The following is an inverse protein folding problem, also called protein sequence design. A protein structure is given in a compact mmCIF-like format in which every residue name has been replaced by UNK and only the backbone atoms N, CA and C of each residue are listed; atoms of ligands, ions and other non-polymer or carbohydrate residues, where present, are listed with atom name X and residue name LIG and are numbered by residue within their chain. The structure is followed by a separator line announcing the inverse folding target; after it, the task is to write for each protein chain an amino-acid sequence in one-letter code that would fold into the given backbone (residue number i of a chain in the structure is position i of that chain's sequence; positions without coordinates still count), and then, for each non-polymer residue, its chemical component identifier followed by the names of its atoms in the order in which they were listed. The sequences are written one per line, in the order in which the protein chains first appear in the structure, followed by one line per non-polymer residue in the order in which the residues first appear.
data_IF_401908116180
#
_entry.id   IF_401908116180
#
_cell.length_a   1.000
_cell.length_b   1.000
_cell.length_c   1.000
_cell.angle_alpha   90.00
_cell.angle_beta   90.00
_cell.angle_gamma   90.00
#
_symmetry.space_group_name_H-M   'P 1'
#
loop_
_entity.id
_entity.type
_entity.pdbx_description
1 polymer ?
#
# COMPACT_ATOMS: atom_id res chain seq x y z
N UNK A 1 1.63 13.02 22.78
CA UNK A 1 1.71 12.91 21.48
C UNK A 1 1.89 14.03 20.39
N UNK A 2 3.28 14.57 20.09
CA UNK A 2 3.99 15.57 19.79
C UNK A 2 3.60 15.44 17.74
N UNK A 3 2.82 16.54 18.06
CA UNK A 3 2.29 17.13 16.68
C UNK A 3 3.01 17.54 15.91
N UNK A 4 3.41 17.70 14.73
CA UNK A 4 4.09 18.47 14.02
C UNK A 4 2.95 19.78 13.67
N UNK A 5 3.57 20.74 14.32
CA UNK A 5 2.78 21.85 14.42
C UNK A 5 2.26 22.59 13.55
N UNK A 6 2.37 22.55 12.20
CA UNK A 6 1.97 23.32 10.60
C UNK A 6 0.58 22.63 9.99
N UNK A 7 0.73 21.62 10.15
CA UNK A 7 -0.38 21.15 9.03
C UNK A 7 -1.26 20.48 9.53
N UNK A 8 -1.36 20.17 10.81
CA UNK A 8 -2.34 19.53 11.49
C UNK A 8 -2.31 17.83 11.40
N UNK A 9 -1.41 17.77 11.15
CA UNK A 9 -1.21 16.08 11.22
C UNK A 9 -0.62 15.51 12.28
N UNK A 10 -1.22 14.35 12.63
CA UNK A 10 -0.78 13.44 14.12
C UNK A 10 0.00 12.60 13.71
N UNK A 11 1.83 13.77 13.27
CA UNK A 11 2.97 12.73 13.11
C UNK A 11 4.01 12.92 14.25
N UNK A 12 5.07 12.24 14.78
CA UNK A 12 6.13 12.47 15.44
C UNK A 12 6.95 12.66 14.71
N UNK A 13 7.55 14.43 15.16
CA UNK A 13 9.17 14.63 14.90
C UNK A 13 10.13 14.04 15.46
N UNK A 14 9.72 13.96 16.63
CA UNK A 14 11.11 13.17 17.25
C UNK A 14 12.25 12.02 16.43
N UNK A 15 10.89 11.26 16.07
CA UNK A 15 10.91 9.71 15.87
C UNK A 15 11.99 10.19 14.45
N UNK A 16 13.42 9.21 14.61
CA UNK A 16 14.38 8.77 13.91
C UNK A 16 14.20 7.71 12.88
N UNK A 17 14.27 8.05 11.57
CA UNK A 17 14.19 6.67 10.68
C UNK A 17 15.35 5.71 10.68
N UNK A 18 14.51 4.83 10.70
CA UNK A 18 15.66 3.43 10.82
C UNK A 18 16.16 3.53 9.75
N UNK A 19 16.04 4.16 8.37
CA UNK A 19 16.62 4.15 6.80
C UNK A 19 16.41 5.64 6.62
N UNK A 20 17.49 6.37 6.74
CA UNK A 20 17.65 7.74 6.11
C UNK A 20 17.44 8.39 4.83
N UNK A 21 16.79 9.26 4.16
CA UNK A 21 16.53 9.47 2.76
C UNK A 21 16.97 9.39 1.86
N UNK A 22 18.40 9.74 2.68
CA UNK A 22 19.97 10.68 1.75
C UNK A 22 20.59 8.63 1.97
N UNK A 23 20.24 7.65 2.27
CA UNK A 23 20.61 6.24 2.27
C UNK A 23 20.12 5.34 1.75
N UNK A 24 19.10 6.17 1.11
CA UNK A 24 18.04 5.53 -0.20
C UNK A 24 18.86 5.15 -1.66
N UNK A 25 18.86 4.26 -2.31
CA UNK A 25 19.44 4.48 -3.23
C UNK A 25 18.09 4.51 -4.82
N UNK A 26 19.17 5.36 -5.33
CA UNK A 26 18.08 6.16 -6.74
C UNK A 26 17.14 5.03 -7.49
N UNK A 27 18.50 3.51 -7.78
CA UNK A 27 18.09 2.66 -8.73
C UNK A 27 18.63 1.42 -7.40
N UNK A 28 17.95 0.25 -7.21
CA UNK A 28 18.05 -1.00 -6.65
C UNK A 28 17.57 -1.91 -7.17
N UNK A 29 17.97 -3.02 -7.49
CA UNK A 29 17.77 -4.63 -7.67
C UNK A 29 16.65 -4.74 -6.82
N UNK A 30 15.35 -5.79 -7.85
CA UNK A 30 14.12 -6.02 -7.12
C UNK A 30 14.93 -6.70 -5.46
N UNK A 31 16.02 -7.50 -5.85
CA UNK A 31 16.12 -8.67 -4.61
C UNK A 31 16.74 -7.47 -3.44
N UNK A 32 17.25 -6.23 -3.42
CA UNK A 32 17.93 -5.38 -2.29
C UNK A 32 16.62 -4.57 -1.75
N UNK A 33 15.96 -4.77 -2.75
CA UNK A 33 14.40 -3.81 -2.49
C UNK A 33 13.67 -4.43 -0.91
N UNK A 34 13.59 -6.40 -1.62
CA UNK A 34 13.01 -7.09 -0.36
C UNK A 34 13.68 -7.18 0.87
N UNK A 35 15.35 -6.89 0.53
CA UNK A 35 16.21 -7.02 1.76
C UNK A 35 16.22 -5.96 2.50
N UNK A 36 16.12 -4.70 2.02
CA UNK A 36 15.65 -3.61 2.62
C UNK A 36 14.74 -3.63 3.25
N UNK A 37 13.39 -4.15 2.69
CA UNK A 37 12.04 -4.34 3.77
C UNK A 37 12.15 -4.60 4.52
N UNK A 38 12.75 -5.69 4.24
CA UNK A 38 12.69 -6.89 5.86
C UNK A 38 13.73 -6.71 7.13
N UNK A 39 14.40 -6.35 6.18
CA UNK A 39 15.74 -5.40 7.28
C UNK A 39 14.88 -4.50 8.48
N UNK A 40 14.13 -3.62 7.41
CA UNK A 40 13.13 -2.37 7.91
C UNK A 40 12.26 -2.79 8.90
N UNK A 41 11.57 -4.35 8.56
CA UNK A 41 10.28 -4.38 9.28
C UNK A 41 11.16 -5.28 10.46
N UNK A 42 12.18 -5.87 10.55
CA UNK A 42 13.26 -6.38 11.63
C UNK A 42 13.09 -5.96 12.72
N UNK A 43 13.48 -4.46 12.12
CA UNK A 43 14.21 -3.24 13.24
C UNK A 43 12.77 -2.33 14.07
N UNK A 44 11.72 -2.44 13.24
CA UNK A 44 10.48 -2.18 13.79
C UNK A 44 10.01 -2.80 14.43
N UNK A 45 9.85 -4.23 14.57
CA UNK A 45 9.72 -5.11 15.62
C UNK A 45 10.47 -5.24 16.92
N UNK A 46 12.03 -5.55 17.02
CA UNK A 46 12.37 -5.13 17.86
C UNK A 46 12.45 -4.27 18.37
N UNK A 47 12.51 -2.95 17.66
CA UNK A 47 11.97 -1.51 18.57
C UNK A 47 10.73 -1.40 19.56
N UNK A 48 9.34 -2.19 19.00
CA UNK A 48 8.30 -2.46 19.61
C UNK A 48 8.64 -3.48 20.86
N UNK A 49 9.15 -4.28 20.46
CA UNK A 49 9.30 -5.81 21.53
C UNK A 49 10.58 -5.23 22.93
N UNK A 50 11.76 -4.68 22.34
CA UNK A 50 12.01 -3.68 23.88
C UNK A 50 11.48 -2.90 24.59
N UNK A 51 10.41 -2.32 23.74
CA UNK A 51 9.71 -1.23 24.24
C UNK A 51 8.37 -1.72 25.55
N UNK A 52 8.41 -3.52 25.44
CA UNK A 52 7.58 -3.94 26.51
C UNK A 52 5.66 -3.64 26.04
N UNK A 53 5.71 -2.87 24.53
CA UNK A 53 4.10 -2.83 24.48
C UNK A 53 3.79 -4.31 23.87
N UNK A 54 3.05 -4.86 24.22
CA UNK A 54 1.74 -6.00 23.50
C UNK A 54 1.07 -5.00 22.28
N UNK A 55 1.20 -5.44 21.26
CA UNK A 55 0.14 -4.43 20.71
C UNK A 55 0.14 -4.96 18.69
N UNK A 56 -0.52 -4.28 18.05
CA UNK A 56 -0.44 -4.78 16.90
C UNK A 56 0.63 -3.19 16.34
N UNK A 57 1.62 -3.36 15.42
CA UNK A 57 1.65 -2.35 14.23
C UNK A 57 0.58 -2.12 13.23
N UNK A 58 0.53 -1.33 13.16
CA UNK A 58 0.37 -0.49 11.44
C UNK A 58 1.44 0.10 11.23
N UNK A 59 1.48 -0.34 9.84
CA UNK A 59 2.58 -0.04 8.32
C UNK A 59 1.48 0.52 7.49
N UNK A 60 1.37 2.23 7.11
CA UNK A 60 0.88 2.51 5.98
C UNK A 60 2.14 2.70 4.82
N UNK A 61 2.04 1.86 3.78
CA UNK A 61 3.23 1.98 2.95
C UNK A 61 2.40 1.81 1.29
N UNK A 62 3.17 1.61 0.72
CA UNK A 62 2.70 1.40 -1.11
C UNK A 62 2.50 -0.71 -0.93
N UNK A 63 1.94 -0.39 -2.18
CA UNK A 63 0.82 -2.11 -2.94
C UNK A 63 2.36 -3.09 -2.67
N UNK A 64 3.38 -2.49 -2.81
CA UNK A 64 4.37 -3.52 -2.72
C UNK A 64 4.71 -4.07 -1.24
N UNK A 65 4.68 -3.07 -0.87
CA UNK A 65 4.75 -3.10 0.55
C UNK A 65 4.35 -4.39 0.93
N UNK A 66 3.14 -4.46 1.21
CA UNK A 66 2.11 -5.96 1.33
C UNK A 66 3.33 -7.37 0.80
N UNK A 67 3.74 -7.41 0.35
CA UNK A 67 4.60 -8.66 -0.45
C UNK A 67 5.93 -8.46 0.50
N UNK A 68 7.25 -7.26 0.14
CA UNK A 68 8.32 -7.33 0.58
C UNK A 68 8.76 -7.00 2.06
N UNK A 69 7.41 -6.42 3.00
CA UNK A 69 7.94 -6.35 4.64
C UNK A 69 6.79 -7.52 5.06
N UNK A 70 6.39 -8.42 4.24
CA UNK A 70 5.70 -9.66 5.08
C UNK A 70 6.53 -11.10 4.94
N UNK A 71 6.78 -11.26 3.76
CA UNK A 71 6.69 -12.23 2.87
C UNK A 71 8.31 -13.05 3.69
N UNK A 72 9.68 -12.24 3.32
CA UNK A 72 11.01 -12.85 4.36
C UNK A 72 10.52 -13.00 5.53
N UNK A 73 9.44 -12.01 6.30
CA UNK A 73 9.20 -12.24 7.97
C UNK A 73 8.28 -13.55 8.20
N UNK A 74 7.71 -14.30 7.24
CA UNK A 74 6.88 -15.46 7.34
C UNK A 74 7.65 -15.88 6.36
N UNK A 75 8.88 -16.24 6.51
CA UNK A 75 10.21 -17.18 6.06
C UNK A 75 9.40 -17.90 4.64
N UNK A 76 9.14 -17.01 3.64
CA UNK A 76 9.62 -17.29 2.21
C UNK A 76 9.95 -15.89 1.93
N UNK A 77 11.14 -16.99 -0.07
CA UNK A 77 11.80 -16.13 -0.37
C UNK A 77 11.41 -14.73 -1.31
N UNK A 78 12.29 -13.89 -1.55
CA UNK A 78 11.95 -12.75 -2.25
C UNK A 78 11.22 -13.64 -3.55
N UNK A 79 10.77 -12.36 -4.30
CA UNK A 79 9.98 -13.30 -5.76
C UNK A 79 10.48 -12.49 -7.02
N UNK A 80 10.38 -13.54 -7.98
CA UNK A 80 10.92 -13.03 -9.43
C UNK A 80 10.22 -12.14 -9.64
N UNK A 81 10.57 -10.92 -10.20
CA UNK A 81 10.29 -9.95 -10.76
C UNK A 81 8.71 -10.19 -11.53
N UNK A 82 8.75 -11.22 -12.14
CA UNK A 82 7.00 -11.30 -12.62
C UNK A 82 6.02 -11.70 -12.14
N UNK A 83 6.16 -12.60 -10.84
CA UNK A 83 5.87 -12.46 -10.03
C UNK A 83 5.06 -11.07 -8.97
N UNK A 84 6.24 -11.13 -8.90
CA UNK A 84 6.10 -9.34 -7.83
C UNK A 84 4.99 -7.75 -8.64
N UNK A 85 5.25 -8.09 -10.01
CA UNK A 85 4.81 -7.46 -11.14
C UNK A 85 3.57 -7.85 -10.44
N UNK A 86 3.08 -9.38 -11.10
CA UNK A 86 1.91 -9.51 -11.82
C UNK A 86 0.46 -9.13 -10.07
N UNK A 87 1.73 -9.70 -8.73
CA UNK A 87 0.46 -8.87 -7.69
C UNK A 87 0.52 -7.75 -7.22
N UNK A 88 2.15 -6.54 -7.85
CA UNK A 88 1.36 -5.22 -7.78
C UNK A 88 0.45 -4.99 -8.33
N UNK A 89 0.08 -4.93 -9.68
CA UNK A 89 -1.10 -4.95 -10.58
C UNK A 89 -2.30 -5.61 -9.85
N UNK A 90 -2.92 -6.19 -8.77
CA UNK A 90 -3.93 -6.59 -8.42
C UNK A 90 -4.17 -6.16 -7.07
N UNK A 91 -3.23 -5.14 -6.71
CA UNK A 91 -3.60 -4.98 -5.17
C UNK A 91 -4.31 -3.28 -5.57
N UNK A 92 -5.52 -3.34 -4.41
CA UNK A 92 -6.03 -2.08 -4.62
C UNK A 92 -5.65 -1.14 -3.46
N UNK A 93 -5.97 0.26 -3.84
CA UNK A 93 -5.72 1.07 -2.84
C UNK A 93 -6.67 0.58 -1.14
N UNK A 94 -5.63 1.02 -0.24
CA UNK A 94 -6.43 0.35 1.02
C UNK A 94 -6.14 -1.23 1.16
N UNK A 95 -5.80 -1.61 0.36
CA UNK A 95 -5.06 -3.17 0.14
C UNK A 95 -4.47 -3.40 1.76
N UNK A 96 -5.41 -4.43 2.65
CA UNK A 96 -4.60 -4.52 3.94
C UNK A 96 -4.36 -6.43 4.22
N UNK A 97 -3.00 -6.94 4.43
CA UNK A 97 -2.61 -7.81 5.10
C UNK A 97 -1.95 -7.58 6.36
N UNK A 98 -2.85 -8.89 7.41
CA UNK A 98 -2.40 -8.84 8.35
C UNK A 98 -1.26 -10.34 8.88
N UNK A 99 0.08 -10.11 9.61
CA UNK A 99 0.68 -10.58 9.82
C UNK A 99 0.72 -11.26 11.41
N UNK A 100 0.85 -12.33 12.26
CA UNK A 100 0.76 -12.76 13.70
C UNK A 100 2.21 -13.05 13.96
N UNK A 101 2.49 -13.22 14.99
CA UNK A 101 3.83 -14.26 15.60
C UNK A 101 3.22 -15.30 16.09
N UNK A 102 3.20 -16.68 16.01
CA UNK A 102 2.88 -17.73 16.49
C UNK A 102 4.39 -18.46 16.56
N UNK A 103 4.77 -17.96 17.91
CA UNK A 103 6.18 -18.26 17.67
C UNK A 103 6.70 -19.84 17.65
N UNK A 104 7.95 -19.89 17.00
CA UNK A 104 8.60 -19.00 16.73
C UNK A 104 8.49 -18.24 14.96
N UNK A 105 7.35 -18.62 14.33
CA UNK A 105 7.04 -18.07 13.36
C UNK A 105 6.06 -16.81 13.00
N UNK A 106 6.28 -15.91 12.16
CA UNK A 106 5.12 -15.07 11.71
C UNK A 106 4.72 -15.91 11.09
N UNK A 107 3.33 -15.71 11.07
CA UNK A 107 2.13 -16.64 9.57
C UNK A 107 1.11 -15.12 8.95
N UNK A 108 0.76 -15.28 8.06
CA UNK A 108 -0.37 -14.48 7.77
C UNK A 108 -2.05 -14.52 8.15
N UNK A 109 -2.61 -13.92 8.58
CA UNK A 109 -3.79 -14.18 9.29
C UNK A 109 -4.87 -13.30 8.65
N UNK A 110 -6.19 -13.42 8.99
CA UNK A 110 -7.29 -12.69 8.29
C UNK A 110 -7.29 -11.12 8.57
N UNK A 111 -7.50 -10.27 7.63
CA UNK A 111 -7.23 -9.15 7.48
C UNK A 111 -8.28 -8.58 9.12
N UNK A 112 -7.78 -7.84 9.65
CA UNK A 112 -8.47 -6.78 10.70
C UNK A 112 -9.42 -6.32 10.54
N UNK A 113 -9.80 -6.10 8.60
CA UNK A 113 -10.77 -5.16 8.22
C UNK A 113 -11.29 -6.06 7.34
N UNK A 114 -12.68 -5.98 6.66
CA UNK A 114 -13.32 -6.47 5.44
C UNK A 114 -12.58 -5.29 4.19
N UNK A 115 -12.44 -6.28 3.25
CA UNK A 115 -12.08 -5.55 1.97
C UNK A 115 -12.73 -4.29 1.55
N UNK A 116 -12.40 -3.41 1.34
CA UNK A 116 -13.08 -1.88 0.32
C UNK A 116 -13.10 -2.28 -1.05
N UNK A 117 -14.32 -2.05 -1.50
CA UNK A 117 -14.51 -2.05 -3.19
C UNK A 117 -15.69 -1.00 -3.21
N UNK A 118 -15.06 0.22 -4.11
CA UNK A 118 -16.01 1.05 -4.78
C UNK A 118 -16.00 0.86 -6.30
N UNK A 119 -17.06 1.38 -7.22
CA UNK A 119 -16.93 1.45 -8.60
C UNK A 119 -16.46 2.29 -9.06
N UNK A 120 -15.82 2.75 -10.91
CA UNK A 120 -15.25 3.32 -10.89
C UNK A 120 -16.59 5.28 -11.13
N UNK A 121 -15.74 6.17 -10.52
CA UNK A 121 -16.71 7.30 -10.81
C UNK A 121 -16.02 8.35 -11.68
N UNK A 122 -16.32 8.24 -12.97
CA UNK A 122 -16.14 8.87 -14.34
C UNK A 122 -16.67 10.38 -13.52
N UNK A 123 -15.52 11.30 -14.48
CA UNK A 123 -15.81 12.37 -14.51
C UNK A 123 -17.57 13.25 -14.84
N UNK A 124 -17.77 13.99 -14.48
CA UNK A 124 -19.44 14.64 -15.27
C UNK A 124 -19.25 15.52 -16.20
N UNK A 125 -19.47 15.73 -16.58
CA UNK A 125 -19.78 17.09 -17.81
C UNK A 125 -21.05 17.66 -17.98
N UNK A 126 -21.10 18.70 -17.05
CA UNK A 126 -22.53 19.33 -16.54
C UNK A 126 -23.03 19.62 -18.05
N UNK A 127 -21.77 20.69 -18.50
CA UNK A 127 -22.50 21.26 -20.09
C UNK A 127 -23.64 20.07 -20.58
N UNK A 128 -23.54 18.79 -20.66
CA UNK A 128 -24.24 17.55 -21.04
C UNK A 128 -25.86 18.19 -21.20
N UNK A 129 -26.38 18.54 -19.80
CA UNK A 129 -27.85 19.48 -19.53
C UNK A 129 -27.85 20.45 -20.09
N UNK A 130 -27.38 20.94 -20.46
CA UNK A 130 -27.90 22.20 -22.03
C UNK A 130 -27.84 21.76 -23.40
N UNK A 131 -27.37 20.47 -23.25
CA UNK A 131 -27.05 20.30 -25.17
C UNK A 131 -28.43 19.72 -25.79
N UNK A 132 -28.90 19.83 -27.33
CA UNK A 132 -30.33 19.84 -27.74
C UNK A 132 -30.67 18.02 -27.91
N UNK A 133 -31.30 17.63 -28.07
CA UNK A 133 -31.73 16.41 -28.36
C UNK A 133 -30.93 15.76 -29.20
N UNK A 134 -31.06 16.04 -30.61
CA UNK A 134 -30.40 16.51 -31.79
C UNK A 134 -29.09 15.52 -31.96
N UNK A 135 -28.11 16.68 -30.92
CA UNK A 135 -26.56 16.64 -30.60
C UNK A 135 -26.33 15.20 -29.77
N UNK A 136 -27.26 15.27 -28.88
CA UNK A 136 -27.43 14.05 -27.85
C UNK A 136 -27.90 12.34 -28.51
N UNK A 137 -28.50 12.30 -29.69
CA UNK A 137 -28.77 11.49 -30.65
C UNK A 137 -27.68 10.72 -31.53
N UNK A 138 -26.77 12.11 -31.91
CA UNK A 138 -25.65 12.17 -32.45
C UNK A 138 -25.02 11.29 -31.55
N UNK A 139 -24.67 11.63 -30.58
CA UNK A 139 -23.43 11.09 -29.11
C UNK A 139 -23.86 9.41 -29.01
N UNK A 140 -24.92 8.83 -29.03
CA UNK A 140 -25.77 7.67 -28.32
C UNK A 140 -25.25 7.08 -29.65
N UNK A 141 -25.20 7.11 -31.12
CA UNK A 141 -25.06 6.68 -32.31
C UNK A 141 -23.62 6.15 -32.78
N UNK A 142 -22.52 7.24 -32.19
CA UNK A 142 -21.21 7.27 -32.18
C UNK A 142 -20.50 6.41 -31.31
N UNK A 143 -21.93 6.18 -29.73
CA UNK A 143 -21.06 5.28 -29.06
C UNK A 143 -21.10 3.77 -29.00
N UNK A 144 -22.45 3.38 -29.50
CA UNK A 144 -22.75 2.11 -30.56
C UNK A 144 -21.87 1.72 -31.68
N UNK A 145 -21.25 2.79 -31.53
CA UNK A 145 -20.50 2.33 -33.22
C UNK A 145 -19.05 1.85 -32.89
N UNK A 146 -18.51 2.17 -31.58
CA UNK A 146 -17.24 1.85 -30.82
C UNK A 146 -17.27 0.95 -29.99
N UNK A 147 -18.32 0.22 -29.60
CA UNK A 147 -18.19 -0.86 -29.05
C UNK A 147 -18.77 -2.55 -29.86
#
# INVERSE_FOLDING_TARGET
MAISSNSGYPVNVEYQPIIKPSALPTEEPLSDYYERSYAAVKRVLQSHSENQSKGCILIVAHAESLDTCTRQLCGGDPRSFEHFWYLLHQTPYVGCVHVTEDQPFWRFADPPIPPFTQSANSPFDSRQLALPASTIEELIKNKKSKE
#
